data_IF_212920674933
#
_entry.id   IF_212920674933
#
_cell.length_a   1.000
_cell.length_b   1.000
_cell.length_c   1.000
_cell.angle_alpha   90.00
_cell.angle_beta   90.00
_cell.angle_gamma   90.00
#
_symmetry.space_group_name_H-M   'P 1'
#
loop_
_entity.id
_entity.type
_entity.pdbx_description
1 polymer ?
#
# COMPACT_ATOMS: atom_id res chain seq x y z
N UNK A 1 -8.20 -51.29 -27.13
CA UNK A 1 -8.90 -50.53 -28.06
C UNK A 1 -8.00 -49.64 -28.26
N UNK A 2 -7.92 -48.88 -29.39
CA UNK A 2 -7.22 -47.74 -29.39
C UNK A 2 -7.95 -46.35 -29.14
N UNK A 3 -7.57 -45.34 -27.92
CA UNK A 3 -8.40 -44.25 -27.92
C UNK A 3 -8.29 -43.43 -28.99
N UNK A 4 -9.59 -42.88 -28.93
CA UNK A 4 -9.26 -41.98 -30.31
C UNK A 4 -8.54 -40.68 -29.90
N UNK A 5 -7.70 -40.62 -30.80
CA UNK A 5 -6.66 -39.15 -31.44
C UNK A 5 -7.57 -37.89 -30.72
N UNK A 6 -7.31 -37.53 -29.85
CA UNK A 6 -7.22 -35.63 -29.87
C UNK A 6 -6.81 -34.95 -30.69
N UNK A 7 -7.69 -34.99 -31.62
CA UNK A 7 -7.51 -33.94 -32.49
C UNK A 7 -6.70 -32.54 -32.17
N UNK A 8 -5.60 -32.72 -32.75
CA UNK A 8 -4.63 -31.11 -32.60
C UNK A 8 -5.00 -29.90 -32.36
N UNK A 9 -5.82 -30.30 -31.51
CA UNK A 9 -6.54 -28.85 -31.33
C UNK A 9 -5.57 -27.89 -31.55
N UNK A 10 -4.31 -27.19 -31.03
CA UNK A 10 -3.09 -26.61 -31.47
C UNK A 10 -3.51 -26.18 -33.22
N UNK A 11 -3.91 -26.86 -33.95
CA UNK A 11 -3.52 -26.81 -35.06
C UNK A 11 -4.98 -25.89 -35.64
N UNK A 12 -5.60 -25.81 -34.95
CA UNK A 12 -7.04 -24.72 -35.28
C UNK A 12 -6.73 -23.10 -34.74
N UNK A 13 -5.93 -23.02 -34.01
CA UNK A 13 -5.75 -21.98 -33.57
C UNK A 13 -4.59 -21.21 -34.70
N UNK A 14 -5.84 -19.26 -34.93
CA UNK A 14 -4.97 -18.68 -36.67
C UNK A 14 -3.65 -18.44 -35.99
N UNK A 15 -2.94 -18.26 -37.76
CA UNK A 15 -1.68 -17.79 -37.75
C UNK A 15 -1.17 -16.70 -36.88
N UNK A 16 -2.57 -15.81 -36.90
CA UNK A 16 -2.24 -14.36 -35.97
C UNK A 16 -2.42 -14.59 -34.42
N UNK A 17 -2.74 -15.61 -34.00
CA UNK A 17 -3.05 -15.94 -33.03
C UNK A 17 -2.14 -15.21 -31.56
N UNK A 18 -0.86 -15.71 -31.66
CA UNK A 18 0.25 -15.24 -31.18
C UNK A 18 0.09 -13.48 -30.84
N UNK A 19 -0.24 -12.76 -32.29
CA UNK A 19 0.14 -11.42 -32.16
C UNK A 19 -1.25 -10.93 -31.44
N UNK A 20 -2.37 -11.23 -31.47
CA UNK A 20 -2.99 -10.96 -30.55
C UNK A 20 -2.74 -11.63 -28.96
N UNK A 21 -2.30 -12.30 -28.54
CA UNK A 21 -2.21 -12.85 -27.29
C UNK A 21 -0.63 -12.25 -26.72
N UNK A 22 0.18 -11.87 -27.45
CA UNK A 22 1.87 -11.58 -27.06
C UNK A 22 1.54 -10.55 -25.88
N UNK A 23 0.71 -9.17 -26.42
CA UNK A 23 0.75 -8.20 -25.04
C UNK A 23 -0.28 -8.93 -23.96
N UNK A 24 -0.95 -9.74 -23.94
CA UNK A 24 -1.29 -10.33 -22.85
C UNK A 24 -0.42 -11.53 -22.28
N UNK A 25 0.41 -12.27 -22.82
CA UNK A 25 1.45 -12.79 -22.33
C UNK A 25 2.41 -12.13 -21.35
N UNK A 26 2.84 -11.09 -22.24
CA UNK A 26 3.72 -10.74 -21.46
C UNK A 26 3.59 -9.38 -20.10
N UNK A 27 1.72 -9.24 -20.33
CA UNK A 27 1.67 -8.30 -19.07
C UNK A 27 1.50 -9.73 -17.54
N UNK A 28 0.90 -10.70 -17.89
CA UNK A 28 0.39 -11.82 -17.16
C UNK A 28 1.35 -12.24 -16.69
N UNK A 29 2.55 -12.55 -17.37
CA UNK A 29 3.99 -12.68 -16.92
C UNK A 29 4.90 -11.83 -16.32
N UNK A 30 4.68 -10.42 -16.06
CA UNK A 30 4.79 -9.28 -15.40
C UNK A 30 4.31 -9.32 -13.62
N UNK A 31 2.51 -9.63 -13.97
CA UNK A 31 2.38 -9.38 -12.93
C UNK A 31 2.28 -10.94 -12.23
N UNK A 32 2.84 -12.00 -12.89
CA UNK A 32 3.33 -13.04 -11.87
C UNK A 32 4.56 -13.35 -11.68
N UNK A 33 5.60 -12.26 -12.23
CA UNK A 33 6.90 -12.10 -11.23
C UNK A 33 6.91 -11.08 -10.63
N UNK A 34 6.05 -10.30 -10.37
CA UNK A 34 6.06 -9.38 -9.41
C UNK A 34 5.35 -9.95 -8.22
N UNK A 35 3.84 -11.11 -8.41
CA UNK A 35 3.71 -11.71 -7.29
C UNK A 35 4.69 -12.59 -6.57
N UNK A 36 5.40 -13.44 -7.55
CA UNK A 36 6.57 -14.52 -6.99
C UNK A 36 8.00 -13.96 -6.65
N UNK A 37 8.45 -11.97 -6.65
CA UNK A 37 9.35 -11.42 -6.69
C UNK A 37 9.40 -11.92 -4.74
N UNK A 38 8.44 -11.82 -4.21
CA UNK A 38 8.73 -11.84 -3.00
C UNK A 38 8.76 -13.27 -2.30
N UNK A 39 9.88 -14.02 -2.09
CA UNK A 39 9.98 -15.31 -1.80
C UNK A 39 9.96 -15.47 -0.24
N UNK A 40 9.93 -14.64 0.59
CA UNK A 40 10.21 -14.65 2.25
C UNK A 40 8.66 -14.49 2.48
N UNK A 41 7.29 -14.20 1.92
CA UNK A 41 6.36 -14.68 2.18
C UNK A 41 5.64 -16.35 1.86
N UNK A 42 5.24 -16.63 2.87
CA UNK A 42 5.05 -18.08 3.10
C UNK A 42 3.07 -18.41 1.77
N UNK A 43 2.77 -17.45 1.27
CA UNK A 43 1.98 -17.40 0.45
C UNK A 43 2.10 -17.60 -0.60
N UNK A 44 2.95 -16.58 -1.02
CA UNK A 44 3.48 -17.07 -2.74
C UNK A 44 4.39 -18.33 -2.74
N UNK A 45 4.83 -19.20 -1.69
CA UNK A 45 5.46 -20.16 -1.80
C UNK A 45 4.80 -21.21 -1.95
N UNK A 46 3.41 -21.24 -1.38
CA UNK A 46 2.42 -22.00 -1.38
C UNK A 46 1.87 -22.01 -2.78
N UNK A 47 1.76 -20.95 -3.56
CA UNK A 47 1.42 -20.55 -5.05
C UNK A 47 1.94 -21.58 -6.00
N UNK A 48 3.65 -21.05 -5.13
CA UNK A 48 5.08 -21.57 -6.53
C UNK A 48 4.20 -23.34 -6.21
N UNK A 49 4.15 -24.08 -5.29
CA UNK A 49 3.98 -25.21 -5.07
C UNK A 49 3.09 -25.73 -6.10
N UNK A 50 1.52 -25.03 -5.58
CA UNK A 50 0.69 -25.66 -5.90
C UNK A 50 0.39 -25.57 -7.87
N UNK A 51 1.46 -24.78 -8.13
CA UNK A 51 1.62 -24.28 -9.72
C UNK A 51 2.63 -24.60 -10.40
N UNK A 52 3.85 -25.26 -9.43
CA UNK A 52 5.09 -25.28 -10.35
C UNK A 52 5.37 -23.85 -11.44
N UNK A 53 4.63 -22.85 -10.47
CA UNK A 53 5.46 -21.95 -11.05
C UNK A 53 6.72 -21.06 -10.12
N UNK A 54 7.86 -21.21 -11.09
CA UNK A 54 9.16 -20.47 -10.36
C UNK A 54 9.31 -19.33 -11.32
N UNK A 55 9.66 -18.17 -10.58
CA UNK A 55 10.41 -16.98 -11.03
C UNK A 55 11.65 -17.05 -12.24
N UNK A 56 11.89 -18.18 -12.81
CA UNK A 56 12.68 -18.96 -13.31
C UNK A 56 11.69 -19.10 -14.63
N UNK A 57 10.52 -19.76 -14.21
CA UNK A 57 9.96 -20.54 -15.54
C UNK A 57 8.87 -19.55 -15.82
N UNK A 58 8.64 -18.47 -15.27
CA UNK A 58 7.63 -17.34 -15.71
C UNK A 58 8.31 -16.51 -16.69
N UNK A 59 10.34 -16.64 -16.32
CA UNK A 59 10.68 -15.71 -16.65
C UNK A 59 11.18 -16.47 -18.77
N UNK A 60 11.37 -18.03 -18.34
CA UNK A 60 10.90 -18.64 -19.38
C UNK A 60 9.82 -18.59 -20.65
N UNK A 61 8.87 -18.95 -19.68
CA UNK A 61 7.35 -18.56 -20.28
C UNK A 61 7.25 -16.81 -21.28
N UNK A 62 7.57 -16.12 -20.51
CA UNK A 62 8.32 -14.60 -21.12
C UNK A 62 8.40 -14.90 -22.47
N UNK A 63 9.91 -15.66 -22.83
CA UNK A 63 10.35 -15.30 -24.02
C UNK A 63 9.66 -15.64 -25.43
N UNK A 64 8.47 -16.40 -24.99
CA UNK A 64 7.66 -16.80 -26.26
C UNK A 64 7.66 -15.82 -27.30
N UNK A 65 8.20 -15.33 -28.02
CA UNK A 65 8.13 -14.46 -29.26
C UNK A 65 7.68 -14.87 -30.39
N UNK A 66 6.81 -15.85 -30.73
CA UNK A 66 6.81 -16.39 -31.72
C UNK A 66 5.35 -16.86 -31.73
N UNK A 67 4.32 -17.40 -32.61
CA UNK A 67 3.41 -18.66 -32.43
C UNK A 67 3.99 -19.93 -32.28
N UNK A 68 4.91 -20.40 -33.55
CA UNK A 68 5.69 -21.85 -33.21
C UNK A 68 6.16 -21.75 -31.56
N UNK A 69 6.49 -21.19 -31.12
CA UNK A 69 7.14 -20.97 -29.61
C UNK A 69 6.26 -21.33 -28.55
N UNK A 70 4.91 -20.23 -28.83
CA UNK A 70 3.82 -20.69 -28.02
C UNK A 70 3.14 -21.99 -28.55
N UNK A 71 2.94 -22.57 -29.77
CA UNK A 71 2.05 -24.15 -29.90
C UNK A 71 3.38 -25.07 -29.13
N UNK A 72 4.54 -25.04 -29.28
CA UNK A 72 5.86 -26.00 -28.42
C UNK A 72 5.76 -25.42 -26.86
N UNK A 73 5.44 -24.78 -26.38
CA UNK A 73 5.02 -24.07 -24.73
C UNK A 73 3.56 -25.23 -24.26
N UNK A 74 2.74 -24.75 -25.29
CA UNK A 74 1.27 -25.37 -25.23
C UNK A 74 1.15 -27.09 -25.19
N UNK A 75 2.11 -27.85 -26.07
CA UNK A 75 2.20 -28.81 -25.99
C UNK A 75 3.55 -29.95 -25.18
N UNK A 76 4.36 -28.72 -24.61
CA UNK A 76 5.39 -29.50 -23.40
C UNK A 76 4.58 -29.53 -22.32
N UNK A 77 3.78 -28.31 -22.28
CA UNK A 77 4.06 -27.20 -20.63
C UNK A 77 2.36 -26.93 -20.84
N UNK A 78 0.87 -27.31 -21.43
CA UNK A 78 0.21 -26.69 -21.25
C UNK A 78 -0.32 -26.45 -20.02
N UNK A 79 -0.20 -26.78 -19.01
CA UNK A 79 -0.44 -26.59 -17.69
C UNK A 79 0.39 -25.53 -17.13
N UNK A 80 1.43 -25.37 -17.32
CA UNK A 80 2.50 -24.18 -17.16
C UNK A 80 1.94 -22.51 -17.69
N UNK A 81 1.17 -23.02 -19.01
CA UNK A 81 0.55 -22.07 -19.51
C UNK A 81 -0.31 -21.06 -19.33
N UNK A 82 -1.36 -22.24 -18.51
CA UNK A 82 -2.63 -21.77 -17.85
C UNK A 82 -2.38 -21.50 -16.47
N UNK A 83 -1.27 -21.75 -15.55
CA UNK A 83 -1.22 -21.37 -14.84
C UNK A 83 -0.78 -19.93 -14.79
N UNK A 84 -0.07 -19.84 -15.91
CA UNK A 84 0.68 -18.29 -15.77
C UNK A 84 -0.18 -17.25 -16.36
N UNK A 85 -1.81 -17.83 -16.88
CA UNK A 85 -3.01 -16.70 -17.42
C UNK A 85 -3.67 -16.62 -15.84
N UNK A 86 -3.43 -17.61 -15.58
CA UNK A 86 -4.47 -17.73 -14.06
C UNK A 86 -3.94 -17.23 -12.90
N UNK A 87 -2.70 -16.99 -12.61
CA UNK A 87 -2.22 -16.31 -11.88
C UNK A 87 -2.11 -14.64 -11.92
N UNK A 88 -1.63 -14.51 -13.08
CA UNK A 88 -1.46 -13.28 -13.81
C UNK A 88 -2.87 -12.40 -14.14
N UNK A 89 -3.79 -13.35 -14.29
CA UNK A 89 -5.14 -12.68 -14.25
C UNK A 89 -5.36 -12.23 -12.73
N UNK A 90 -5.44 -13.34 -12.05
CA UNK A 90 -5.55 -12.90 -10.49
C UNK A 90 -4.93 -11.84 -10.25
N UNK A 91 -3.51 -11.59 -10.51
CA UNK A 91 -2.79 -10.78 -9.97
C UNK A 91 -2.95 -8.90 -10.35
N UNK A 92 -3.41 -9.20 -12.05
CA UNK A 92 -3.98 -8.15 -12.39
C UNK A 92 -5.24 -7.53 -12.12
N UNK A 93 -6.09 -7.96 -11.25
CA UNK A 93 -7.30 -7.50 -10.23
C UNK A 93 -7.22 -6.85 -8.73
N UNK A 94 -5.99 -7.00 -8.85
CA UNK A 94 -5.56 -6.58 -7.52
C UNK A 94 -4.65 -5.36 -7.14
N UNK A 95 -4.30 -4.76 -5.78
CA UNK A 95 -2.90 -3.55 -5.85
C UNK A 95 -2.07 -3.87 -6.25
N UNK A 96 -1.67 -5.54 -6.13
CA UNK A 96 -0.20 -5.75 -6.78
C UNK A 96 0.72 -5.55 -7.63
N UNK A 97 -0.21 -5.42 -9.05
CA UNK A 97 -0.42 -5.30 -10.47
C UNK A 97 -0.39 -3.78 -10.37
N UNK A 98 -0.30 -2.85 -9.55
CA UNK A 98 -0.04 -1.41 -9.47
C UNK A 98 1.62 -0.89 -10.31
N UNK A 99 2.34 -1.58 -9.83
CA UNK A 99 3.70 -1.62 -9.86
C UNK A 99 4.10 -2.08 -11.84
N UNK A 100 3.03 -3.03 -11.91
CA UNK A 100 3.55 -3.74 -13.21
C UNK A 100 2.73 -2.56 -14.08
N UNK A 101 1.49 -2.28 -13.85
CA UNK A 101 0.83 -1.06 -14.83
C UNK A 101 1.17 -0.01 -15.00
N UNK A 102 2.06 0.70 -14.02
CA UNK A 102 2.62 1.69 -14.11
C UNK A 102 3.58 1.52 -14.83
N UNK A 103 4.61 0.94 -14.79
CA UNK A 103 5.52 0.12 -15.33
C UNK A 103 5.49 0.50 -17.34
N UNK A 104 4.35 -0.40 -17.32
CA UNK A 104 3.71 -0.76 -19.23
C UNK A 104 3.35 0.68 -19.62
N UNK A 105 2.37 1.61 -18.68
CA UNK A 105 1.67 2.78 -18.69
C UNK A 105 3.43 4.00 -19.38
N UNK A 106 4.57 3.84 -18.35
CA UNK A 106 5.48 4.45 -18.65
C UNK A 106 6.37 4.02 -20.08
N UNK A 107 6.16 2.68 -20.21
CA UNK A 107 7.22 2.05 -21.68
C UNK A 107 6.41 2.20 -22.65
N UNK A 108 5.10 1.90 -23.02
CA UNK A 108 4.29 2.63 -24.03
C UNK A 108 4.05 3.93 -24.46
N UNK A 109 4.04 4.55 -23.08
CA UNK A 109 3.69 6.44 -22.66
C UNK A 109 2.16 6.62 -23.17
N UNK A 110 1.36 5.74 -23.05
CA UNK A 110 0.09 5.58 -22.73
C UNK A 110 -0.57 6.31 -21.52
N UNK A 111 -1.93 7.20 -21.51
CA UNK A 111 -2.54 7.22 -20.64
C UNK A 111 -3.57 6.79 -19.46
N UNK A 112 -3.55 6.23 -18.30
CA UNK A 112 -4.81 5.87 -17.01
C UNK A 112 -5.38 5.33 -17.98
N UNK A 113 -6.26 6.05 -18.58
CA UNK A 113 -7.85 5.29 -19.51
C UNK A 113 -7.45 3.93 -20.66
N UNK A 114 -6.40 4.59 -21.28
CA UNK A 114 -5.41 3.46 -22.24
C UNK A 114 -5.02 2.45 -21.56
N UNK A 115 -4.26 2.41 -20.21
CA UNK A 115 -3.75 1.22 -19.75
C UNK A 115 -5.02 0.31 -18.78
N UNK A 116 -6.38 1.16 -18.83
CA UNK A 116 -6.80 0.69 -18.31
C UNK A 116 -8.05 -0.25 -19.58
N UNK A 117 -8.25 0.41 -20.49
CA UNK A 117 -8.88 -0.59 -21.66
C UNK A 117 -7.64 -2.13 -22.14
N UNK A 118 -6.57 -1.47 -22.13
CA UNK A 118 -5.21 -2.54 -22.18
C UNK A 118 -5.33 -3.56 -21.46
N UNK A 119 -5.35 -3.12 -20.44
CA UNK A 119 -5.89 -4.17 -19.13
C UNK A 119 -7.18 -5.25 -19.46
N UNK A 120 -8.23 -4.22 -19.99
CA UNK A 120 -9.52 -4.92 -19.67
C UNK A 120 -9.28 -6.01 -21.17
N UNK A 121 -9.29 -5.42 -21.89
CA UNK A 121 -8.56 -6.00 -23.48
C UNK A 121 -7.61 -7.86 -23.06
N UNK A 122 -6.67 -7.66 -22.26
CA UNK A 122 -5.38 -8.38 -21.64
C UNK A 122 -6.46 -9.44 -20.81
N UNK A 123 -7.20 -9.02 -20.24
CA UNK A 123 -8.48 -9.81 -19.23
C UNK A 123 -9.63 -10.69 -20.06
N UNK A 124 -10.17 -9.59 -20.62
CA UNK A 124 -11.11 -10.70 -21.55
C UNK A 124 -10.39 -11.53 -22.73
N UNK A 125 -9.12 -11.26 -23.29
CA UNK A 125 -8.76 -12.49 -24.24
C UNK A 125 -8.09 -13.75 -23.50
N UNK A 126 -7.41 -13.57 -22.42
CA UNK A 126 -6.96 -14.44 -21.81
C UNK A 126 -7.94 -14.90 -20.66
N UNK A 127 -9.14 -14.66 -20.62
CA UNK A 127 -10.04 -15.09 -20.06
C UNK A 127 -10.59 -16.13 -21.09
N UNK A 128 -11.06 -15.85 -21.95
CA UNK A 128 -11.64 -16.76 -23.08
C UNK A 128 -10.18 -17.77 -23.63
N UNK A 129 -9.13 -17.59 -23.64
CA UNK A 129 -7.76 -18.29 -24.23
C UNK A 129 -8.02 -19.73 -22.86
N UNK A 130 -8.25 -19.51 -21.19
CA UNK A 130 -8.30 -20.16 -20.22
C UNK A 130 -9.10 -21.25 -20.79
N UNK A 131 -10.37 -20.78 -20.62
CA UNK A 131 -11.39 -21.79 -21.05
C UNK A 131 -11.72 -22.44 -22.27
N UNK A 132 -10.98 -21.71 -22.83
CA UNK A 132 -10.27 -22.75 -24.45
C UNK A 132 -9.47 -24.03 -23.91
N UNK A 133 -8.37 -23.64 -23.21
CA UNK A 133 -7.76 -24.39 -22.24
C UNK A 133 -8.03 -25.50 -21.45
N UNK A 134 -9.08 -25.41 -20.55
CA UNK A 134 -9.97 -25.83 -19.67
C UNK A 134 -10.29 -27.03 -20.39
N UNK A 135 -11.31 -26.66 -21.56
CA UNK A 135 -11.32 -28.18 -22.40
C UNK A 135 -10.65 -29.08 -23.05
N UNK A 136 -9.74 -28.52 -23.52
CA UNK A 136 -8.36 -29.33 -24.38
C UNK A 136 -7.26 -30.02 -23.73
N UNK A 137 -7.21 -29.29 -21.77
CA UNK A 137 -6.49 -30.05 -21.34
C UNK A 137 -6.42 -31.60 -20.22
N UNK A 138 -5.62 -32.39 -20.49
CA UNK A 138 -6.35 -34.03 -19.72
C UNK A 138 -6.93 -33.57 -18.76
N UNK A 139 -8.31 -34.30 -18.29
CA UNK A 139 -8.68 -34.93 -17.43
C UNK A 139 -7.96 -35.10 -16.28
N UNK A 140 -6.89 -35.81 -16.11
CA UNK A 140 -6.02 -35.96 -14.60
C UNK A 140 -5.65 -35.23 -14.34
N UNK A 141 -5.34 -33.54 -14.77
CA UNK A 141 -4.95 -32.49 -14.29
C UNK A 141 -6.33 -31.87 -13.27
N UNK A 142 -7.50 -32.62 -12.81
CA UNK A 142 -8.52 -32.45 -12.12
C UNK A 142 -8.57 -30.56 -12.03
N UNK A 143 -8.59 -30.37 -13.20
CA UNK A 143 -8.39 -28.70 -13.32
C UNK A 143 -9.42 -27.36 -12.76
N UNK A 144 -10.59 -27.77 -12.47
CA UNK A 144 -11.53 -27.36 -11.69
C UNK A 144 -11.65 -26.96 -9.98
N UNK A 145 -10.83 -28.34 -9.49
CA UNK A 145 -10.20 -28.20 -8.27
C UNK A 145 -9.06 -27.69 -8.07
N UNK A 146 -8.14 -28.01 -8.96
CA UNK A 146 -6.44 -26.96 -9.13
C UNK A 146 -6.93 -25.69 -8.44
N UNK A 147 -7.79 -25.43 -9.53
CA UNK A 147 -8.23 -23.46 -9.54
C UNK A 147 -8.62 -22.90 -8.60
N UNK A 148 -9.47 -24.05 -8.22
CA UNK A 148 -10.31 -23.90 -6.72
C UNK A 148 -9.47 -23.29 -5.59
N UNK A 149 -7.91 -24.63 -5.43
CA UNK A 149 -6.83 -23.90 -4.71
C UNK A 149 -6.15 -23.09 -5.02
N UNK A 150 -6.40 -22.62 -6.13
CA UNK A 150 -4.96 -21.58 -6.43
C UNK A 150 -6.08 -19.98 -6.33
N UNK A 151 -6.82 -20.69 -6.38
CA UNK A 151 -7.95 -19.08 -5.85
C UNK A 151 -7.74 -18.63 -4.61
N UNK A 152 -8.09 -19.88 -3.90
CA UNK A 152 -8.72 -19.93 -2.06
C UNK A 152 -6.95 -19.38 -1.52
N UNK A 153 -5.99 -19.82 -2.24
CA UNK A 153 -4.63 -19.83 -1.26
C UNK A 153 -4.07 -18.31 -2.07
N UNK A 154 -4.63 -17.49 -3.66
CA UNK A 154 -4.09 -16.26 -3.60
C UNK A 154 -4.92 -15.41 -2.93
N UNK A 155 -6.54 -15.70 -2.91
CA UNK A 155 -7.56 -14.77 -1.76
C UNK A 155 -6.53 -14.58 -0.46
N UNK A 156 -6.61 -15.29 0.51
CA UNK A 156 -5.81 -15.69 1.59
C UNK A 156 -4.22 -14.76 1.33
N UNK A 157 -3.42 -14.78 0.26
CA UNK A 157 -2.36 -13.28 0.03
C UNK A 157 -2.97 -12.09 -0.40
N UNK A 158 -4.09 -11.94 -0.58
CA UNK A 158 -4.50 -10.53 -0.82
C UNK A 158 -5.11 -10.08 0.45
N UNK A 159 -5.92 -10.90 1.30
CA UNK A 159 -6.45 -10.15 2.77
C UNK A 159 -5.14 -10.34 3.85
N UNK A 160 -4.15 -10.84 3.28
CA UNK A 160 -3.08 -10.44 4.13
C UNK A 160 -2.13 -9.56 3.85
N UNK A 161 -2.75 -8.91 2.42
CA UNK A 161 -1.86 -7.55 1.85
C UNK A 161 -2.81 -6.75 1.15
N UNK A 162 -3.96 -6.12 2.10
CA UNK A 162 -4.83 -5.29 1.83
C UNK A 162 -4.41 -4.10 0.92
N UNK A 163 -4.99 -3.80 0.12
CA UNK A 163 -4.66 -2.49 -0.76
C UNK A 163 -4.48 -1.47 -0.35
N UNK A 164 -3.45 -0.43 -0.28
CA UNK A 164 -3.09 0.64 0.45
C UNK A 164 -4.21 1.81 0.44
N UNK A 165 -5.12 2.15 1.62
CA UNK A 165 -6.20 2.95 1.23
C UNK A 165 -5.59 4.17 0.74
N UNK A 166 -7.04 4.62 0.27
CA UNK A 166 -6.82 6.24 -1.37
C UNK A 166 -6.20 6.78 0.31
N UNK A 167 -5.54 8.14 0.04
CA UNK A 167 -4.93 9.20 0.31
C UNK A 167 -6.31 9.96 0.16
N UNK A 168 -6.41 10.30 1.89
CA UNK A 168 -7.38 11.03 2.12
C UNK A 168 -7.88 12.59 1.87
N UNK A 169 -5.99 13.34 1.92
CA UNK A 169 -5.05 14.40 1.69
C UNK A 169 -3.93 14.24 1.21
N UNK A 170 -3.43 14.77 0.66
CA UNK A 170 -2.12 15.21 0.12
C UNK A 170 -1.55 16.84 1.01
N UNK A 171 -0.54 16.46 1.59
CA UNK A 171 -0.13 17.44 2.53
C UNK A 171 1.13 18.10 1.69
N UNK A 172 1.55 19.85 1.95
CA UNK A 172 2.89 20.21 1.64
C UNK A 172 3.28 20.71 2.75
N UNK A 173 4.18 20.43 3.88
CA UNK A 173 4.21 21.21 4.73
C UNK A 173 5.76 22.17 4.36
N UNK A 174 5.41 23.16 4.95
CA UNK A 174 6.98 24.02 4.93
C UNK A 174 8.08 23.18 6.12
N UNK A 175 9.51 23.58 6.38
CA UNK A 175 9.95 23.04 7.13
C UNK A 175 10.52 23.41 8.82
N UNK A 176 9.99 24.62 8.66
CA UNK A 176 9.04 24.65 10.08
C UNK A 176 7.91 23.56 10.76
N UNK A 177 6.89 23.65 9.68
CA UNK A 177 5.92 22.84 10.18
C UNK A 177 6.22 21.37 10.15
N UNK A 178 7.42 20.57 9.36
CA UNK A 178 7.58 19.19 9.05
C UNK A 178 8.38 19.28 10.52
N UNK A 179 9.38 19.90 10.57
CA UNK A 179 10.01 19.69 11.96
C UNK A 179 8.75 20.10 13.29
N UNK A 180 8.16 20.67 13.26
CA UNK A 180 6.79 20.37 14.00
C UNK A 180 6.02 19.18 14.32
N UNK A 181 5.50 19.00 13.29
CA UNK A 181 4.62 17.18 12.92
C UNK A 181 6.10 16.78 13.84
N UNK A 182 7.01 16.50 13.30
CA UNK A 182 8.05 15.29 13.62
C UNK A 182 8.32 15.30 15.08
N UNK A 183 8.38 16.94 15.57
CA UNK A 183 8.44 16.97 16.64
C UNK A 183 7.49 16.38 18.06
N UNK A 184 6.20 17.09 17.48
CA UNK A 184 5.25 16.59 17.95
C UNK A 184 4.41 14.82 18.18
N UNK A 185 5.26 13.87 16.34
CA UNK A 185 4.62 12.56 17.11
C UNK A 185 5.87 12.25 18.36
N UNK A 186 7.53 12.59 17.83
CA UNK A 186 8.14 12.14 18.88
C UNK A 186 8.02 12.36 20.78
N UNK A 187 7.60 13.65 20.60
CA UNK A 187 6.96 14.22 22.25
C UNK A 187 5.85 13.20 22.56
N UNK A 188 4.83 12.62 21.69
CA UNK A 188 3.78 11.75 22.10
C UNK A 188 3.99 10.33 21.88
N UNK A 189 5.23 9.92 21.65
CA UNK A 189 5.60 8.35 21.42
C UNK A 189 6.49 8.39 22.99
N UNK A 190 6.81 9.67 23.65
CA UNK A 190 7.80 9.72 24.63
C UNK A 190 6.65 9.72 26.22
N UNK A 191 6.07 10.62 25.98
CA UNK A 191 4.95 10.94 27.22
C UNK A 191 4.87 9.89 28.00
N UNK A 192 4.07 8.73 27.43
CA UNK A 192 3.53 8.00 28.38
C UNK A 192 4.38 7.16 29.11
N UNK A 193 5.85 7.56 29.43
CA UNK A 193 6.82 6.43 29.84
C UNK A 193 7.38 7.63 30.88
N UNK A 194 6.76 9.17 30.56
CA UNK A 194 7.59 10.30 31.52
C UNK A 194 6.87 10.58 32.99
N UNK A 195 5.73 10.26 33.57
CA UNK A 195 5.12 10.14 34.63
C UNK A 195 3.74 9.47 34.80
N UNK A 196 3.29 9.39 36.18
CA UNK A 196 1.99 9.21 36.79
C UNK A 196 0.47 9.89 36.72
N UNK A 197 0.77 11.00 35.76
CA UNK A 197 0.02 12.32 35.56
C UNK A 197 -1.57 12.04 34.79
N UNK A 198 -2.45 12.43 35.13
CA UNK A 198 -4.21 12.16 34.79
C UNK A 198 -3.88 12.05 33.18
N UNK A 199 -3.53 13.50 32.82
CA UNK A 199 -3.07 13.51 31.18
C UNK A 199 -2.22 12.69 31.32
N UNK A 200 -1.08 12.42 31.26
CA UNK A 200 -0.47 11.26 30.89
C UNK A 200 -1.08 9.86 30.41
N UNK A 201 -1.50 9.59 31.56
CA UNK A 201 -2.57 8.09 31.44
C UNK A 201 -3.50 8.18 30.65
N UNK A 202 -4.29 9.53 30.39
CA UNK A 202 -5.18 9.48 29.40
C UNK A 202 -4.88 9.71 27.97
N UNK A 203 -3.61 10.19 27.74
CA UNK A 203 -3.00 9.61 26.52
C UNK A 203 -2.57 8.56 26.17
N UNK A 204 -1.88 7.91 26.86
CA UNK A 204 -1.48 6.28 26.90
C UNK A 204 -3.09 5.53 26.75
N UNK A 205 -3.86 6.09 26.87
CA UNK A 205 -5.35 5.28 26.85
C UNK A 205 -5.93 5.24 25.17
N UNK A 206 -5.09 6.70 24.29
CA UNK A 206 -5.49 6.49 22.85
C UNK A 206 -5.01 6.01 22.37
N UNK A 207 -5.55 4.70 21.53
CA UNK A 207 -5.13 3.60 20.69
C UNK A 207 -4.02 4.39 19.16
N UNK A 208 -4.40 5.37 18.47
CA UNK A 208 -3.83 6.16 17.36
C UNK A 208 -2.38 6.65 18.24
N UNK A 209 -2.22 6.51 19.65
CA UNK A 209 -1.36 7.75 20.47
C UNK A 209 0.11 6.72 20.74
N UNK A 210 -0.54 5.35 20.92
CA UNK A 210 0.39 4.25 21.05
C UNK A 210 1.95 4.43 20.56
N UNK A 211 2.93 3.97 21.21
CA UNK A 211 4.58 4.04 20.31
C UNK A 211 4.31 3.16 19.41
N UNK A 212 4.02 1.98 18.80
CA UNK A 212 3.64 1.08 18.20
C UNK A 212 3.07 1.50 16.95
N UNK A 213 1.83 2.61 16.64
CA UNK A 213 0.87 2.65 15.91
C UNK A 213 1.88 4.05 15.65
N UNK A 214 2.64 5.12 16.33
CA UNK A 214 3.11 6.25 15.81
C UNK A 214 4.66 5.13 15.19
N UNK A 215 4.90 4.61 15.24
CA UNK A 215 6.55 4.33 14.56
C UNK A 215 6.39 4.22 13.10
N UNK A 216 5.37 4.01 12.35
CA UNK A 216 5.43 3.70 11.26
C UNK A 216 5.55 5.20 10.30
N UNK A 217 4.53 6.32 11.38
CA UNK A 217 4.21 7.90 10.54
C UNK A 217 5.73 8.58 11.03
N UNK A 218 6.23 7.83 12.33
CA UNK A 218 7.59 8.71 12.75
C UNK A 218 8.68 8.45 11.77
N UNK A 219 9.31 7.38 11.01
CA UNK A 219 10.32 6.96 10.01
C UNK A 219 9.77 7.33 8.77
N UNK A 220 8.15 7.29 8.31
CA UNK A 220 8.09 8.45 7.04
C UNK A 220 7.93 9.43 7.10
N UNK A 221 7.99 10.26 7.98
CA UNK A 221 8.56 11.63 7.93
C UNK A 221 9.59 11.57 9.00
N UNK A 222 10.26 11.12 9.34
CA UNK A 222 12.14 10.90 8.99
C UNK A 222 12.34 11.14 7.80
N UNK A 223 12.13 10.33 6.67
CA UNK A 223 12.62 10.25 5.23
C UNK A 223 11.93 11.97 4.14
N UNK A 224 11.26 11.87 4.71
CA UNK A 224 9.92 13.27 3.62
C UNK A 224 11.47 14.16 3.80
N UNK A 225 11.03 14.76 2.96
CA UNK A 225 12.13 16.37 2.83
C UNK A 225 11.16 17.75 2.85
N UNK A 226 11.36 19.03 2.79
CA UNK A 226 10.66 20.01 3.38
C UNK A 226 9.69 20.53 1.83
N UNK A 227 8.55 20.74 1.22
CA UNK A 227 7.73 20.87 0.32
C UNK A 227 7.02 19.64 -0.22
N UNK A 228 7.98 18.80 0.02
CA UNK A 228 7.46 17.44 -0.79
C UNK A 228 6.14 17.31 -0.48
N UNK A 229 5.43 16.48 -0.99
CA UNK A 229 3.56 15.97 -0.84
C UNK A 229 3.46 14.65 -0.57
N UNK A 230 3.03 14.87 0.81
CA UNK A 230 2.73 13.57 2.12
C UNK A 230 0.99 13.70 1.57
N UNK A 231 1.17 12.19 0.75
CA UNK A 231 -0.13 11.53 0.64
C UNK A 231 -0.35 11.21 2.44
N UNK A 232 -1.63 10.76 2.80
CA UNK A 232 -2.20 11.12 4.03
C UNK A 232 -3.75 10.19 4.11
N UNK A 233 -3.36 8.56 4.44
CA UNK A 233 -4.81 8.33 4.58
C UNK A 233 -5.69 8.90 5.55
N UNK A 234 -6.86 8.33 5.72
CA UNK A 234 -7.58 8.56 7.00
C UNK A 234 -6.98 8.84 8.67
N UNK A 235 -6.72 7.55 9.06
CA UNK A 235 -6.33 7.10 10.13
C UNK A 235 -4.58 7.86 10.35
N UNK A 236 -3.96 8.02 9.59
CA UNK A 236 -3.07 8.98 9.65
C UNK A 236 -3.33 10.50 10.01
N UNK A 237 -4.10 11.03 9.05
CA UNK A 237 -4.58 12.36 9.65
C UNK A 237 -5.32 12.21 10.79
N UNK A 238 -5.63 11.43 11.36
CA UNK A 238 -6.24 11.16 12.57
C UNK A 238 -5.52 11.23 13.62
N UNK A 239 -4.26 10.32 13.21
CA UNK A 239 -3.23 10.01 14.37
C UNK A 239 -2.42 11.42 14.34
N UNK A 240 -2.26 12.32 12.86
CA UNK A 240 -1.19 13.72 13.27
C UNK A 240 -2.36 14.83 13.72
N UNK A 241 -3.24 14.83 13.91
CA UNK A 241 -4.66 15.69 14.42
C UNK A 241 -4.40 15.64 15.54
N UNK A 242 -4.24 14.41 16.16
CA UNK A 242 -4.44 13.73 17.81
C UNK A 242 -2.81 14.37 18.36
N UNK A 243 -1.97 13.72 17.48
CA UNK A 243 -0.73 14.30 18.20
C UNK A 243 -0.07 15.74 18.15
N UNK A 244 -0.53 16.47 17.46
CA UNK A 244 -0.53 17.76 17.11
C UNK A 244 -1.32 18.61 18.17
N UNK A 245 -2.40 18.17 18.63
CA UNK A 245 -3.16 18.80 19.45
C UNK A 245 -2.60 18.68 21.35
N UNK A 246 -2.12 17.03 21.45
CA UNK A 246 -1.72 16.47 22.38
C UNK A 246 -0.01 17.54 22.73
N UNK A 247 0.97 17.37 21.41
CA UNK A 247 1.79 18.70 21.37
C UNK A 247 1.27 19.81 22.18
N UNK A 248 0.49 20.82 21.75
CA UNK A 248 0.03 21.76 21.88
C UNK A 248 -0.49 21.79 23.24
N UNK A 249 -1.26 21.00 24.18
CA UNK A 249 -1.51 20.88 25.60
C UNK A 249 -0.40 20.76 26.13
N UNK A 250 0.74 20.03 25.90
CA UNK A 250 1.71 19.99 26.88
C UNK A 250 2.68 21.17 27.04
N UNK A 251 2.66 21.89 25.68
CA UNK A 251 3.25 23.15 25.82
C UNK A 251 2.69 24.09 26.11
N UNK A 252 1.56 24.25 26.59
CA UNK A 252 0.42 25.45 26.91
C UNK A 252 -0.06 25.11 28.71
N UNK A 253 0.60 23.72 29.01
CA UNK A 253 0.25 23.77 30.65
C UNK A 253 1.83 23.38 31.30
N UNK A 254 1.43 23.50 32.46
CA UNK A 254 3.04 23.31 33.51
C UNK A 254 3.17 21.56 33.49
N UNK A 255 2.22 20.68 32.81
CA UNK A 255 3.13 19.60 32.48
C UNK A 255 4.61 19.63 32.03
N UNK A 256 4.78 20.51 31.46
CA UNK A 256 6.37 20.16 31.07
C UNK A 256 7.12 20.51 32.36
N UNK A 257 6.76 21.63 33.06
CA UNK A 257 7.80 22.34 34.38
C UNK A 257 7.60 20.93 35.37
N UNK A 258 6.54 20.28 35.76
CA UNK A 258 6.49 19.15 36.73
C UNK A 258 6.81 17.93 36.30
N UNK A 259 7.29 17.50 34.97
CA UNK A 259 8.02 16.20 34.35
C UNK A 259 9.20 16.60 34.21
N UNK A 260 9.61 17.72 34.59
CA UNK A 260 11.23 17.82 34.49
C UNK A 260 11.56 18.05 33.09
N UNK A 261 10.56 17.97 32.32
CA UNK A 261 11.46 18.07 30.52
C UNK A 261 12.09 19.18 29.90
N UNK A 262 11.72 20.21 30.78
CA UNK A 262 12.32 21.61 30.07
C UNK A 262 13.86 21.02 30.33
N UNK A 263 14.24 20.19 30.47
CA UNK A 263 16.10 20.02 30.10
C UNK A 263 16.34 19.30 28.80
N UNK A 264 15.06 18.88 28.07
CA UNK A 264 15.19 19.06 26.92
C UNK A 264 15.01 19.73 25.44
N UNK A 265 14.58 20.63 26.14
CA UNK A 265 14.34 22.28 25.69
C UNK A 265 15.28 22.63 25.21
N UNK A 266 15.89 23.34 24.51
CA UNK A 266 16.76 24.81 24.39
C UNK A 266 16.52 26.02 25.30
N UNK A 267 17.67 26.50 26.14
CA UNK A 267 17.24 26.76 27.69
C UNK A 267 17.17 28.54 27.32
N UNK A 268 16.39 29.37 27.42
CA UNK A 268 16.65 30.99 26.64
C UNK A 268 17.76 31.67 27.12
N UNK A 269 18.96 31.27 26.16
CA UNK A 269 19.74 32.03 26.03
C UNK A 269 19.15 33.65 26.13
N UNK A 270 19.90 34.58 27.31
CA UNK A 270 19.42 36.11 27.72
C UNK A 270 19.40 36.65 26.90
N UNK A 271 18.40 37.10 26.35
CA UNK A 271 18.15 38.31 25.29
C UNK A 271 18.52 39.94 25.66
N UNK A 272 19.51 40.16 24.82
CA UNK A 272 19.65 41.56 24.86
C UNK A 272 18.72 42.16 23.79
N UNK A 273 18.32 43.30 24.78
CA UNK A 273 17.01 43.96 23.70
C UNK A 273 17.19 44.38 22.51
N UNK A 274 16.18 43.40 22.08
CA UNK A 274 15.48 44.03 20.61
C UNK A 274 13.93 43.39 20.63
N UNK A 275 13.05 44.03 20.11
CA UNK A 275 11.73 43.90 19.30
C UNK A 275 11.41 42.17 20.10
N UNK A 276 10.42 42.15 21.11
CA UNK A 276 9.64 40.50 21.86
C UNK A 276 10.12 40.19 20.25
N UNK A 277 10.21 39.17 19.74
CA UNK A 277 9.80 38.27 19.10
C UNK A 277 8.84 37.14 19.96
N UNK A 278 8.02 36.45 18.65
CA UNK A 278 6.64 35.66 19.68
C UNK A 278 7.41 34.42 20.53
N UNK A 279 7.27 34.33 21.22
CA UNK A 279 7.93 33.37 22.40
C UNK A 279 7.71 32.04 21.33
N UNK A 280 8.55 31.00 21.63
CA UNK A 280 8.93 29.96 21.10
C UNK A 280 7.15 29.48 21.03
N UNK A 281 6.69 29.36 22.25
CA UNK A 281 5.11 28.47 23.01
C UNK A 281 3.96 29.26 22.25
N UNK A 282 4.26 30.62 21.54
CA UNK A 282 3.20 31.04 21.01
C UNK A 282 3.32 30.47 19.14
N UNK A 283 4.56 30.47 18.71
CA UNK A 283 5.02 29.96 17.37
C UNK A 283 4.09 28.50 17.55
N UNK A 284 4.26 27.74 18.63
CA UNK A 284 3.57 26.63 18.11
C UNK A 284 2.51 26.45 18.51
N UNK A 285 1.99 27.27 19.36
CA UNK A 285 0.05 27.18 19.12
C UNK A 285 -0.20 27.55 18.38
N UNK A 286 0.15 29.09 17.48
CA UNK A 286 -0.16 29.13 15.89
C UNK A 286 -0.16 28.03 14.84
N UNK A 287 0.77 27.35 15.08
CA UNK A 287 0.99 26.39 13.76
C UNK A 287 0.03 24.96 14.19
N UNK A 288 -0.18 24.48 15.96
CA UNK A 288 -1.04 23.49 15.76
C UNK A 288 -2.86 23.94 15.82
N UNK A 289 -2.80 25.50 16.24
CA UNK A 289 -3.98 25.75 16.03
C UNK A 289 -4.59 25.99 14.07
N UNK A 290 -3.20 26.00 13.59
CA UNK A 290 -3.58 26.30 12.06
C UNK A 290 -3.63 25.20 11.34
N UNK A 291 -3.06 24.27 11.85
CA UNK A 291 -3.46 22.05 11.20
C UNK A 291 -4.67 22.20 12.11
N UNK A 292 -5.20 22.20 12.58
CA UNK A 292 -6.24 22.18 13.63
C UNK A 292 -7.54 22.48 12.66
N UNK A 293 -7.53 23.97 12.17
CA UNK A 293 -8.33 24.67 11.64
C UNK A 293 -8.55 24.29 9.74
N UNK A 294 -7.28 23.85 9.30
CA UNK A 294 -6.96 23.32 8.48
C UNK A 294 -7.84 22.06 8.21
N UNK A 295 -7.86 21.04 9.04
CA UNK A 295 -8.19 19.72 9.15
C UNK A 295 -10.08 19.80 9.66
N UNK A 296 -10.61 20.54 10.20
CA UNK A 296 -11.36 20.74 10.85
C UNK A 296 -12.14 21.44 9.90
N UNK A 297 -11.66 22.27 8.69
CA UNK A 297 -12.62 23.02 7.45
C UNK A 297 -12.83 22.16 6.57
N UNK A 298 -11.71 21.34 6.35
CA UNK A 298 -11.25 20.21 5.19
C UNK A 298 -12.33 19.21 5.35
N UNK A 299 -12.35 18.57 6.39
CA UNK A 299 -13.09 17.79 6.83
C UNK A 299 -14.20 17.74 7.86
N UNK A 300 -14.89 18.55 7.69
CA UNK A 300 -16.19 18.89 9.16
C UNK A 300 -17.23 17.83 9.36
N UNK A 301 -17.08 17.18 8.51
CA UNK A 301 -18.53 15.81 9.00
C UNK A 301 -17.67 14.57 8.98
N UNK A 302 -16.62 14.51 8.78
CA UNK A 302 -15.69 12.84 8.78
C UNK A 302 -16.37 12.36 10.20
N UNK A 303 -16.69 10.91 10.19
CA UNK A 303 -16.62 10.43 11.56
C UNK A 303 -15.72 10.43 12.26
N UNK A 304 -14.52 9.80 12.01
CA UNK A 304 -13.53 9.45 11.98
C UNK A 304 -12.34 10.72 13.06
N UNK A 305 -12.43 12.04 12.85
CA UNK A 305 -11.91 12.67 12.69
C UNK A 305 -13.23 13.56 14.15
N UNK A 306 -14.22 13.92 14.37
CA UNK A 306 -15.61 13.92 15.30
C UNK A 306 -14.95 13.10 16.06
N UNK A 307 -14.77 11.63 16.05
CA UNK A 307 -14.89 11.30 17.69
C UNK A 307 -13.17 11.89 18.14
N UNK A 308 -12.19 11.93 16.98
CA UNK A 308 -10.64 12.32 17.62
C UNK A 308 -10.67 13.83 18.15
N UNK A 309 -11.67 14.42 17.85
CA UNK A 309 -12.05 15.58 18.46
C UNK A 309 -12.71 15.38 19.62
N UNK A 310 -13.73 15.09 19.93
CA UNK A 310 -13.98 14.32 21.10
C UNK A 310 -13.07 13.74 22.25
N UNK A 311 -12.10 12.46 21.66
CA UNK A 311 -11.61 12.54 22.50
C UNK A 311 -9.85 13.20 22.68
N UNK A 312 -9.67 14.18 21.64
CA UNK A 312 -9.19 15.73 22.30
C UNK A 312 -9.09 16.16 23.31
N UNK A 313 -10.76 16.77 23.46
CA UNK A 313 -11.24 17.45 24.28
C UNK A 313 -11.55 16.87 25.82
N UNK A 314 -11.79 15.49 25.75
CA UNK A 314 -11.90 14.64 26.56
C UNK A 314 -9.78 14.34 27.68
N UNK A 315 -8.79 15.07 26.66
CA UNK A 315 -7.54 15.02 27.14
C UNK A 315 -7.43 17.00 28.05
N UNK A 316 -8.02 17.62 27.45
CA UNK A 316 -8.08 18.84 28.24
C UNK A 316 -8.66 19.17 29.25
N UNK A 317 -9.66 18.23 29.27
CA UNK A 317 -10.27 17.84 31.15
C UNK A 317 -9.37 17.71 31.68
N UNK A 318 -8.32 16.59 31.22
CA UNK A 318 -7.54 15.84 32.30
C UNK A 318 -6.04 16.41 32.75
N UNK A 319 -5.75 17.52 31.85
CA UNK A 319 -4.72 18.59 32.06
C UNK A 319 -4.67 19.50 33.87
#
# INVERSE_FOLDING_TARGET
>A
MPSPSSDNWLETLPSDFYDQLAHCLSLHGMACLELLSRPQDELPRQLMALTGLTTARVTELNTIASHQQLLTALQEQPLAVYNLLLLGRLTLDTSLAKPVLEYVQRQMGIGIAQMQQLKTYCQDLSGAFLLTLEQHLPAEFMLGLHRMRVEEVFHGYVEAHPAPAPPAATVRFSEAQLQMVRLSLLLVHSLPEAGDHAFLRAVAALPNLQPSALEPMIGRLGELQATEELPLTMPELVQLYQAMQVCGMVFVSEVLERLGLEALFPARETETAAAPAPSHRQAVGEMVSGFTRWVQHTFPEEPALLAARQQVLALADAL
#
